data_IF_887083840273
#
_entry.id   IF_887083840273
#
_cell.length_a   1.000
_cell.length_b   1.000
_cell.length_c   1.000
_cell.angle_alpha   90.00
_cell.angle_beta   90.00
_cell.angle_gamma   90.00
#
_symmetry.space_group_name_H-M   'P 1'
#
loop_
_entity.id
_entity.type
_entity.pdbx_description
1 polymer ?
#
# COMPACT_ATOMS: atom_id res chain seq x y z
N UNK A 1 12.53 -7.07 -10.97
CA UNK A 1 13.31 -5.79 -11.05
C UNK A 1 12.56 -4.53 -12.31
N UNK A 2 12.27 -3.54 -12.08
CA UNK A 2 11.87 -2.50 -12.97
C UNK A 2 13.01 -1.96 -13.75
N UNK A 3 12.98 -2.86 -15.05
CA UNK A 3 13.74 -2.50 -16.48
C UNK A 3 13.24 -1.12 -17.05
N UNK A 4 13.49 -0.33 -17.79
CA UNK A 4 13.11 0.40 -18.57
C UNK A 4 12.13 -0.20 -20.08
N UNK A 5 10.70 -0.10 -19.91
CA UNK A 5 9.85 -0.56 -21.00
C UNK A 5 10.28 -0.08 -22.58
N UNK A 6 10.42 -1.04 -23.48
CA UNK A 6 10.16 -1.55 -25.13
C UNK A 6 9.01 -1.30 -25.48
N UNK A 7 9.25 0.11 -26.00
CA UNK A 7 8.06 0.55 -27.04
C UNK A 7 7.17 -0.09 -28.13
N UNK A 8 5.97 -0.62 -27.79
CA UNK A 8 5.21 -1.46 -29.01
C UNK A 8 4.31 -0.13 -29.31
N UNK A 9 3.77 -0.27 -30.24
CA UNK A 9 3.00 0.97 -30.85
C UNK A 9 1.52 0.25 -31.30
N UNK A 10 0.81 1.25 -30.58
CA UNK A 10 -0.59 1.22 -30.45
C UNK A 10 -1.70 0.81 -31.25
N UNK A 11 -2.48 0.14 -31.52
CA UNK A 11 -3.78 -0.22 -32.10
C UNK A 11 -4.90 0.36 -31.60
N UNK A 12 -5.53 1.03 -32.41
CA UNK A 12 -6.51 1.96 -32.08
C UNK A 12 -7.87 0.98 -31.90
N UNK A 13 -8.85 0.72 -31.67
CA UNK A 13 -10.26 0.02 -32.10
C UNK A 13 -11.31 0.73 -31.40
N UNK A 14 -12.14 1.40 -32.30
CA UNK A 14 -13.39 2.29 -32.29
C UNK A 14 -14.56 1.44 -32.48
N UNK A 15 -15.58 1.35 -31.31
CA UNK A 15 -16.71 1.31 -31.80
C UNK A 15 -17.68 1.68 -30.32
N UNK A 16 -17.91 2.55 -30.28
CA UNK A 16 -20.18 3.09 -30.40
C UNK A 16 -20.34 2.26 -30.00
N UNK A 17 -21.52 3.55 -28.88
CA UNK A 17 -22.63 4.11 -29.08
C UNK A 17 -23.96 2.99 -29.29
N UNK A 18 -25.07 3.95 -28.46
CA UNK A 18 -26.12 3.79 -28.27
C UNK A 18 -26.87 3.38 -26.94
N UNK A 19 -27.87 3.54 -26.14
CA UNK A 19 -28.90 4.96 -26.17
C UNK A 19 -29.83 4.10 -25.59
N UNK A 20 -30.85 5.52 -25.12
CA UNK A 20 -32.47 5.22 -24.41
C UNK A 20 -33.07 5.30 -23.47
N UNK A 21 -33.31 6.70 -22.79
CA UNK A 21 -34.16 7.10 -22.68
C UNK A 21 -35.54 6.19 -22.14
N UNK A 22 -36.17 7.01 -21.18
CA UNK A 22 -37.66 7.19 -20.68
C UNK A 22 -37.54 6.98 -19.53
N UNK A 23 -38.91 7.22 -18.72
CA UNK A 23 -39.77 7.13 -17.87
C UNK A 23 -40.19 8.03 -16.30
N UNK A 24 -40.82 8.74 -16.99
CA UNK A 24 -41.59 9.54 -15.73
C UNK A 24 -42.50 9.04 -15.20
N UNK A 25 -42.99 9.09 -13.72
CA UNK A 25 -44.01 8.93 -12.86
C UNK A 25 -44.11 9.30 -11.46
N UNK A 26 -44.64 10.11 -11.72
CA UNK A 26 -45.19 11.23 -10.47
C UNK A 26 -46.48 10.40 -9.76
N UNK A 27 -46.40 10.04 -7.99
CA UNK A 27 -47.49 10.41 -7.53
C UNK A 27 -47.41 10.43 -6.13
N UNK A 28 -48.21 11.80 -6.35
CA UNK A 28 -48.91 12.33 -4.72
C UNK A 28 -49.69 11.03 -3.82
N UNK A 29 -49.25 11.54 -2.40
CA UNK A 29 -50.27 10.47 -1.70
C UNK A 29 -50.18 12.13 -0.43
N UNK A 30 -51.45 12.45 0.09
CA UNK A 30 -52.27 13.13 1.36
C UNK A 30 -51.51 12.39 2.55
N UNK A 31 -51.46 13.99 3.46
CA UNK A 31 -51.48 13.53 4.33
C UNK A 31 -52.17 12.93 5.80
N UNK A 32 -51.40 12.81 6.90
CA UNK A 32 -52.13 12.80 8.35
C UNK A 32 -51.67 13.06 9.41
N UNK A 33 -52.10 14.55 10.42
CA UNK A 33 -51.38 14.47 11.32
C UNK A 33 -52.19 13.86 12.31
N UNK A 34 -50.88 13.66 13.28
CA UNK A 34 -50.81 13.27 14.52
C UNK A 34 -49.80 13.84 15.74
N UNK A 35 -50.41 14.20 16.79
CA UNK A 35 -49.63 14.85 17.87
C UNK A 35 -48.97 14.22 18.66
N UNK A 36 -48.08 13.76 18.86
CA UNK A 36 -47.04 13.46 19.86
C UNK A 36 -46.30 14.48 21.07
N UNK A 37 -46.72 13.99 22.21
CA UNK A 37 -45.97 14.98 23.32
C UNK A 37 -44.49 14.78 23.18
N UNK A 38 -43.66 15.88 24.15
CA UNK A 38 -42.16 15.22 24.21
C UNK A 38 -41.70 14.77 25.39
N UNK A 39 -40.95 13.82 24.79
CA UNK A 39 -40.49 13.12 25.98
C UNK A 39 -38.95 12.70 25.40
N UNK A 40 -38.06 12.78 26.11
CA UNK A 40 -36.53 12.13 26.33
C UNK A 40 -35.54 12.71 24.84
N UNK A 41 -34.74 14.42 25.22
CA UNK A 41 -33.51 14.49 24.79
C UNK A 41 -32.46 14.38 25.03
N UNK A 42 -33.06 13.61 26.34
CA UNK A 42 -31.63 12.97 27.78
C UNK A 42 -30.95 11.87 26.94
N UNK A 43 -31.72 10.97 27.13
CA UNK A 43 -31.37 9.94 26.18
C UNK A 43 -30.15 10.09 24.74
N UNK A 44 -30.50 10.42 24.01
CA UNK A 44 -30.16 10.65 22.40
C UNK A 44 -28.28 10.93 22.79
N UNK A 45 -28.33 12.06 23.59
CA UNK A 45 -26.14 12.42 23.99
C UNK A 45 -25.74 11.75 24.21
N UNK A 46 -26.16 10.38 25.42
CA UNK A 46 -25.11 9.48 25.43
C UNK A 46 -24.60 8.14 24.76
N UNK A 47 -25.68 8.13 23.60
CA UNK A 47 -25.47 6.72 23.30
C UNK A 47 -24.29 7.67 21.63
N UNK A 48 -24.64 8.82 21.14
CA UNK A 48 -23.72 9.20 20.63
C UNK A 48 -22.01 9.28 20.93
N UNK A 49 -21.45 9.30 22.35
CA UNK A 49 -20.62 9.70 22.88
C UNK A 49 -19.76 8.39 22.89
N UNK A 50 -20.37 7.19 22.85
CA UNK A 50 -19.97 5.76 23.04
C UNK A 50 -19.69 5.04 21.46
N UNK A 51 -20.26 5.77 20.72
CA UNK A 51 -19.88 5.36 19.32
C UNK A 51 -18.86 5.80 18.74
N UNK A 52 -18.71 7.47 18.77
CA UNK A 52 -17.58 8.02 18.85
C UNK A 52 -16.42 7.66 19.20
N UNK A 53 -16.14 7.33 20.57
CA UNK A 53 -15.27 6.96 21.41
C UNK A 53 -14.58 5.51 21.18
N UNK A 54 -15.31 4.77 19.87
CA UNK A 54 -15.24 3.27 19.62
C UNK A 54 -14.51 3.22 17.94
N UNK A 55 -14.64 4.22 17.44
CA UNK A 55 -14.23 4.73 15.94
C UNK A 55 -12.87 5.42 15.49
N UNK A 56 -11.88 5.66 16.63
CA UNK A 56 -10.84 6.18 17.27
C UNK A 56 -9.46 5.33 17.49
N UNK A 57 -9.88 3.97 17.48
CA UNK A 57 -8.88 2.83 17.43
C UNK A 57 -7.98 2.92 16.23
N UNK A 58 -6.34 3.31 16.60
CA UNK A 58 -5.46 2.83 15.51
C UNK A 58 -5.70 1.62 14.99
N UNK A 59 -5.51 1.08 13.74
CA UNK A 59 -5.68 -0.36 13.02
C UNK A 59 -4.12 -0.73 13.45
N UNK A 60 -4.27 -1.60 14.29
CA UNK A 60 -2.94 -2.56 14.63
C UNK A 60 -2.17 -3.57 13.67
N UNK A 61 -1.11 -2.86 13.21
CA UNK A 61 -0.38 -4.07 12.04
C UNK A 61 1.32 -4.81 12.49
N UNK A 62 1.62 -5.59 12.05
CA UNK A 62 2.84 -6.04 12.28
C UNK A 62 4.17 -5.70 11.74
N UNK A 63 5.15 -5.08 11.87
CA UNK A 63 5.92 -4.90 10.89
C UNK A 63 7.34 -6.21 11.06
N UNK A 64 7.20 -7.22 10.31
CA UNK A 64 8.11 -8.22 10.05
C UNK A 64 9.57 -7.58 10.11
N UNK A 65 10.71 -7.76 11.62
CA UNK A 65 12.11 -6.95 10.93
C UNK A 65 13.03 -7.83 10.49
N UNK A 66 13.55 -7.49 9.97
CA UNK A 66 14.65 -7.81 9.02
C UNK A 66 15.42 -8.92 9.72
N UNK A 67 15.47 -9.25 10.63
CA UNK A 67 15.56 -10.23 11.36
C UNK A 67 15.40 -11.71 11.08
N UNK A 68 13.94 -11.62 11.04
CA UNK A 68 12.81 -12.51 11.04
C UNK A 68 12.80 -13.10 9.64
N UNK A 69 13.18 -12.28 8.42
CA UNK A 69 13.37 -12.54 6.95
C UNK A 69 14.67 -12.80 6.55
N UNK A 70 15.05 -12.56 7.56
CA UNK A 70 17.32 -13.25 7.00
C UNK A 70 17.58 -12.30 6.69
N UNK A 71 17.33 -10.62 6.49
CA UNK A 71 18.09 -9.85 5.63
C UNK A 71 19.46 -9.33 6.03
N UNK A 72 20.15 -9.61 5.62
CA UNK A 72 21.69 -9.20 5.16
C UNK A 72 21.81 -7.79 5.96
N UNK A 73 23.32 -7.39 6.70
CA UNK A 73 23.59 -6.53 7.54
C UNK A 73 23.84 -5.64 5.79
N UNK A 74 23.03 -4.12 6.20
CA UNK A 74 23.12 -2.94 5.24
C UNK A 74 24.73 -2.85 5.41
N UNK A 75 24.89 -1.97 4.32
CA UNK A 75 26.65 -2.10 3.80
C UNK A 75 26.54 -0.38 4.72
N UNK A 76 27.76 -0.05 4.68
CA UNK A 76 27.98 1.50 5.02
C UNK A 76 28.01 2.68 4.03
N UNK A 77 27.48 3.97 4.88
CA UNK A 77 27.44 4.85 3.59
C UNK A 77 25.40 5.01 3.70
N UNK A 78 24.69 5.62 1.98
CA UNK A 78 23.96 5.99 2.08
C UNK A 78 23.60 7.35 2.43
N UNK A 79 22.51 7.82 1.25
CA UNK A 79 22.09 8.97 1.80
C UNK A 79 20.69 9.49 2.72
N UNK A 80 21.13 10.18 3.69
CA UNK A 80 20.27 10.65 4.61
C UNK A 80 19.22 11.95 3.97
N UNK A 81 18.10 11.16 3.98
CA UNK A 81 17.20 12.41 3.59
C UNK A 81 15.79 12.51 4.99
N UNK A 82 14.85 13.24 4.61
CA UNK A 82 13.56 13.54 5.11
C UNK A 82 12.65 13.45 4.27
N UNK A 83 11.78 12.37 4.44
CA UNK A 83 10.54 11.81 3.58
C UNK A 83 9.83 12.98 3.99
N UNK A 84 9.08 13.30 2.41
CA UNK A 84 8.00 14.22 2.20
C UNK A 84 7.24 13.74 1.23
N UNK A 85 7.39 12.77 0.20
CA UNK A 85 6.53 11.94 -0.51
C UNK A 85 6.50 10.18 -0.40
N UNK A 86 5.37 9.68 -1.04
CA UNK A 86 5.71 8.28 -1.03
C UNK A 86 5.24 7.43 -2.44
N UNK A 87 5.57 6.50 -2.46
CA UNK A 87 6.04 5.97 -3.91
C UNK A 87 5.92 4.34 -3.83
N UNK A 88 4.53 3.77 -4.86
CA UNK A 88 4.34 2.13 -4.54
C UNK A 88 5.31 1.77 -5.90
N UNK A 89 5.52 0.40 -5.61
CA UNK A 89 6.71 -0.30 -6.45
C UNK A 89 6.21 -1.77 -6.45
N UNK A 90 6.58 -2.65 -7.32
CA UNK A 90 6.28 -3.91 -7.92
C UNK A 90 7.62 -4.63 -8.20
N UNK A 91 8.02 -5.92 -7.37
CA UNK A 91 9.12 -6.56 -8.00
C UNK A 91 9.38 -6.95 -9.61
N UNK A 92 8.56 -7.06 -10.06
CA UNK A 92 8.56 -7.16 -11.44
C UNK A 92 8.67 -8.33 -11.57
N UNK A 93 8.73 -9.62 -10.64
CA UNK A 93 9.39 -10.87 -10.77
C UNK A 93 7.68 -11.84 -10.38
N UNK A 94 7.47 -12.78 -11.18
CA UNK A 94 5.89 -13.43 -10.84
C UNK A 94 6.26 -13.97 -9.64
N UNK A 95 5.80 -14.01 -8.64
CA UNK A 95 5.56 -14.50 -7.35
C UNK A 95 4.81 -15.82 -7.37
N UNK A 96 4.14 -15.84 -7.64
CA UNK A 96 2.89 -17.24 -7.93
C UNK A 96 2.30 -17.42 -6.51
N UNK A 97 3.11 -18.01 -5.32
CA UNK A 97 2.77 -18.89 -4.00
C UNK A 97 3.13 -17.41 -3.19
N UNK A 98 2.46 -17.01 -2.21
CA UNK A 98 2.69 -16.28 -1.02
C UNK A 98 4.55 -16.50 -0.14
N UNK A 99 4.09 -17.80 0.15
CA UNK A 99 5.46 -18.50 0.35
C UNK A 99 6.59 -18.20 0.05
N UNK A 100 6.59 -17.56 -1.17
CA UNK A 100 7.73 -17.26 -1.84
C UNK A 100 8.42 -15.71 -1.83
N UNK A 101 7.67 -15.49 -0.93
CA UNK A 101 7.80 -13.56 -0.95
C UNK A 101 8.96 -13.30 0.43
N UNK A 102 9.34 -13.99 1.43
CA UNK A 102 10.79 -14.15 2.27
C UNK A 102 11.77 -14.45 1.33
N UNK A 103 11.52 -15.45 0.54
CA UNK A 103 13.14 -15.78 -0.27
C UNK A 103 13.37 -15.06 -1.63
N UNK A 104 12.30 -14.31 -2.05
CA UNK A 104 11.86 -12.99 -3.06
C UNK A 104 12.91 -11.67 -2.58
N UNK A 105 12.45 -11.25 -1.43
CA UNK A 105 12.81 -10.29 -0.78
C UNK A 105 14.57 -10.66 -0.13
N UNK A 106 14.74 -11.62 0.04
CA UNK A 106 16.45 -12.13 0.11
C UNK A 106 17.31 -12.01 -1.35
N UNK A 107 16.35 -12.03 -2.40
CA UNK A 107 16.96 -12.13 -3.64
C UNK A 107 16.95 -11.19 -4.36
N UNK A 108 16.40 -10.16 -3.99
CA UNK A 108 16.22 -8.87 -4.25
C UNK A 108 17.42 -7.77 -3.27
N UNK A 109 17.14 -8.29 -2.06
CA UNK A 109 19.01 -7.61 -1.56
C UNK A 109 19.90 -7.86 -1.74
N UNK A 110 20.24 -9.24 -2.51
CA UNK A 110 21.12 -9.98 -2.50
C UNK A 110 21.64 -8.93 -3.88
N UNK A 111 20.44 -8.93 -5.02
CA UNK A 111 20.50 -8.34 -6.37
C UNK A 111 21.19 -7.27 -6.32
N UNK A 112 20.42 -6.08 -5.63
CA UNK A 112 20.77 -4.41 -4.92
C UNK A 112 21.91 -4.72 -4.49
N UNK A 113 22.60 -5.35 -3.39
CA UNK A 113 23.84 -5.33 -2.73
C UNK A 113 25.17 -5.95 -3.73
N UNK A 114 24.78 -7.16 -4.56
CA UNK A 114 25.86 -7.50 -5.46
C UNK A 114 25.68 -6.84 -6.72
N UNK A 115 24.51 -6.57 -7.32
CA UNK A 115 24.81 -6.71 -8.75
C UNK A 115 24.82 -5.18 -9.40
N UNK A 116 24.14 -4.05 -7.82
CA UNK A 116 24.18 -2.63 -8.48
C UNK A 116 24.84 -2.03 -7.58
N UNK A 117 25.50 -2.65 -6.41
CA UNK A 117 26.86 -1.91 -5.44
C UNK A 117 25.84 -1.21 -4.49
N UNK A 118 24.34 -1.42 -4.71
CA UNK A 118 23.68 -0.29 -3.22
C UNK A 118 24.05 -0.60 -2.54
N UNK A 119 23.53 -0.07 -0.67
CA UNK A 119 23.94 -0.64 0.36
C UNK A 119 23.20 -1.68 0.92
N UNK A 120 21.62 -1.70 0.52
CA UNK A 120 20.76 -2.42 0.96
C UNK A 120 19.83 -2.61 -0.16
N UNK A 121 18.69 -3.33 -0.05
CA UNK A 121 17.61 -3.29 -0.64
C UNK A 121 16.73 -2.22 -0.96
N UNK A 122 16.13 -2.05 -2.38
CA UNK A 122 15.88 -0.35 -2.43
C UNK A 122 14.93 0.43 -2.03
N UNK A 123 14.48 -0.81 -1.29
CA UNK A 123 12.74 0.02 -0.90
C UNK A 123 12.89 0.08 0.82
N UNK A 124 12.00 0.61 1.65
CA UNK A 124 11.55 0.94 3.39
C UNK A 124 11.13 -0.49 3.91
N UNK A 125 9.78 -0.94 2.92
CA UNK A 125 8.65 -1.59 3.22
C UNK A 125 8.56 -2.52 2.08
N UNK A 126 8.24 -4.09 2.58
CA UNK A 126 7.69 -4.92 1.91
C UNK A 126 6.62 -5.45 1.97
N UNK A 127 5.40 -5.97 0.74
CA UNK A 127 4.28 -6.35 1.19
C UNK A 127 4.53 -7.29 0.57
N UNK A 128 3.70 -8.62 0.81
CA UNK A 128 2.90 -9.89 0.31
C UNK A 128 1.90 -9.82 -0.44
N UNK A 129 1.51 -10.67 -0.46
CA UNK A 129 0.19 -11.14 -1.26
C UNK A 129 -0.94 -11.47 -0.32
N UNK A 130 -0.35 -11.44 0.78
CA UNK A 130 -1.31 -12.10 1.94
C UNK A 130 -1.06 -10.89 2.90
N UNK A 131 -1.02 -9.72 2.75
CA UNK A 131 -0.73 -8.28 3.35
C UNK A 131 -0.12 -8.43 4.36
N UNK A 132 1.38 -9.35 4.91
CA UNK A 132 2.05 -9.19 5.51
C UNK A 132 3.19 -8.13 5.45
N UNK A 133 3.94 -7.23 6.20
CA UNK A 133 4.71 -6.19 6.19
C UNK A 133 5.93 -6.60 7.11
N UNK A 134 6.97 -6.26 5.55
CA UNK A 134 8.71 -6.16 6.07
C UNK A 134 9.18 -4.98 6.34
N UNK A 135 10.09 -4.75 6.87
CA UNK A 135 11.00 -4.10 7.54
C UNK A 135 12.00 -4.31 6.60
N UNK A 136 12.20 -3.46 5.40
CA UNK A 136 13.72 -3.19 4.48
C UNK A 136 14.50 -2.58 4.63
N UNK A 137 14.57 -1.18 3.58
CA UNK A 137 15.80 -0.13 4.39
C UNK A 137 15.51 0.58 5.33
N UNK A 138 16.44 1.10 6.39
CA UNK A 138 16.20 2.30 7.02
C UNK A 138 15.45 3.10 6.35
N UNK A 139 14.52 3.79 7.18
CA UNK A 139 13.79 5.15 6.58
C UNK A 139 14.36 6.68 6.54
N UNK A 140 15.55 6.78 7.23
CA UNK A 140 16.75 7.41 7.51
C UNK A 140 17.38 7.79 6.31
N UNK A 141 17.49 6.65 5.28
CA UNK A 141 18.51 5.95 4.23
C UNK A 141 17.60 6.63 2.90
N UNK A 142 17.91 7.50 2.13
CA UNK A 142 17.23 6.89 0.61
C UNK A 142 17.11 5.90 -0.15
N UNK A 143 16.55 5.09 -0.77
CA UNK A 143 16.10 4.25 -1.40
C UNK A 143 16.74 4.78 -2.69
N UNK A 144 17.18 3.27 -3.40
CA UNK A 144 17.86 3.37 -5.01
C UNK A 144 17.04 2.84 -5.82
N UNK A 145 17.18 3.18 -7.13
CA UNK A 145 16.28 3.24 -8.37
C UNK A 145 17.53 2.52 -9.42
N UNK A 146 17.20 1.89 -10.38
CA UNK A 146 17.98 2.32 -11.37
C UNK A 146 17.13 2.81 -12.71
N UNK A 147 16.50 3.50 -12.54
CA UNK A 147 15.76 4.59 -13.57
C UNK A 147 16.22 6.29 -12.65
N UNK A 148 15.60 6.69 -13.95
CA UNK A 148 16.18 8.01 -14.04
C UNK A 148 15.50 9.21 -12.82
N UNK A 149 14.91 9.10 -11.89
CA UNK A 149 14.32 9.58 -10.82
C UNK A 149 15.34 9.85 -9.39
N UNK A 150 15.00 11.00 -8.86
CA UNK A 150 15.85 10.67 -7.59
C UNK A 150 14.74 10.56 -6.44
N UNK A 151 15.09 9.07 -5.78
CA UNK A 151 14.73 8.90 -4.50
C UNK A 151 14.55 9.77 -3.21
N UNK A 152 15.32 10.80 -2.88
CA UNK A 152 15.56 11.45 -2.35
C UNK A 152 13.68 11.81 -1.24
N UNK A 153 13.74 11.66 -0.34
CA UNK A 153 12.47 12.05 0.26
C UNK A 153 11.05 11.16 -0.01
N UNK A 154 11.68 10.14 -1.19
CA UNK A 154 10.25 9.13 -1.27
C UNK A 154 10.23 8.04 -0.05
N UNK A 155 9.21 7.97 0.68
CA UNK A 155 8.90 6.46 1.38
C UNK A 155 8.50 5.59 0.39
N UNK A 156 9.25 4.57 -0.22
CA UNK A 156 8.73 3.61 -0.98
C UNK A 156 8.41 2.10 -0.45
N UNK A 157 7.29 1.93 -0.82
CA UNK A 157 6.80 0.49 -0.78
C UNK A 157 6.64 -0.24 -1.89
N UNK A 158 7.52 -1.58 -1.32
CA UNK A 158 7.28 -2.65 -2.77
C UNK A 158 6.11 -3.36 -2.33
N UNK A 159 5.47 -3.97 -3.63
CA UNK A 159 3.94 -4.76 -3.43
C UNK A 159 4.91 -6.00 -3.75
N UNK A 160 5.36 -7.18 -3.54
CA UNK A 160 5.96 -8.61 -3.75
C UNK A 160 4.82 -8.94 -5.03
N UNK A 161 5.62 -9.33 -5.96
CA UNK A 161 4.85 -9.80 -7.71
C UNK A 161 5.24 -8.98 -8.89
N UNK A 162 4.92 -9.80 -10.15
CA UNK A 162 4.86 -9.23 -11.14
C UNK A 162 3.13 -8.99 -11.61
N UNK A 163 2.90 -7.25 -11.14
CA UNK A 163 1.52 -6.85 -11.44
C UNK A 163 1.26 -6.45 -13.30
N UNK A 164 2.07 -6.78 -13.94
CA UNK A 164 2.09 -6.94 -15.19
C UNK A 164 0.86 -8.29 -15.95
N UNK A 165 1.34 -9.13 -15.15
CA UNK A 165 0.90 -10.51 -15.02
C UNK A 165 -0.32 -11.63 -14.34
N UNK A 166 0.56 -10.90 -12.85
CA UNK A 166 -0.70 -11.33 -11.66
C UNK A 166 -1.46 -10.55 -11.34
N UNK A 167 -2.57 -10.64 -10.71
CA UNK A 167 -3.79 -9.87 -10.01
C UNK A 167 -3.43 -9.71 -8.37
N UNK A 168 -3.77 -8.06 -7.99
CA UNK A 168 -3.23 -7.50 -6.83
C UNK A 168 -4.36 -8.00 -5.92
N UNK A 169 -4.09 -9.43 -5.11
CA UNK A 169 -4.82 -9.69 -3.94
C UNK A 169 -5.44 -8.03 -2.72
N UNK A 170 -6.48 -8.52 -2.64
CA UNK A 170 -7.58 -7.22 -1.46
C UNK A 170 -6.27 -7.63 -0.10
N UNK A 171 -5.69 -8.52 0.08
CA UNK A 171 -4.58 -8.59 1.45
C UNK A 171 -3.52 -7.65 1.32
N UNK A 172 -2.96 -7.46 0.15
CA UNK A 172 -1.65 -6.94 -0.80
C UNK A 172 -2.09 -5.53 -0.54
N UNK A 173 -3.65 -5.21 -0.64
CA UNK A 173 -3.89 -3.58 -0.93
C UNK A 173 -4.31 -3.22 0.22
N UNK A 174 -4.03 -3.97 1.15
CA UNK A 174 -4.76 -3.48 2.68
C UNK A 174 -3.52 -3.54 3.38
N UNK A 175 -2.42 -4.60 3.28
CA UNK A 175 -1.50 -4.28 3.69
C UNK A 175 -0.03 -2.83 3.46
N UNK A 176 -0.60 -2.34 1.93
CA UNK A 176 0.10 -1.43 1.11
C UNK A 176 -0.37 -0.30 2.01
N UNK A 177 -2.01 -0.18 2.00
CA UNK A 177 -2.65 0.62 2.34
C UNK A 177 -2.10 1.24 3.81
N UNK A 178 -2.11 0.05 4.86
CA UNK A 178 -1.60 0.14 6.23
C UNK A 178 0.24 1.16 6.21
N UNK A 179 0.77 0.21 5.46
CA UNK A 179 1.73 0.45 5.42
C UNK A 179 2.66 2.01 5.26
N UNK A 180 1.49 2.85 3.98
CA UNK A 180 1.45 3.78 3.21
C UNK A 180 0.68 5.16 4.29
N UNK A 181 -0.75 4.68 5.41
CA UNK A 181 -1.10 5.56 6.07
C UNK A 181 -0.07 5.70 7.45
N UNK A 182 0.55 4.21 7.60
CA UNK A 182 1.85 4.35 8.76
C UNK A 182 2.32 5.66 8.51
N UNK A 183 2.78 5.62 7.31
CA UNK A 183 4.06 6.88 6.66
C UNK A 183 3.49 7.98 7.03
N UNK A 184 2.62 8.24 6.31
CA UNK A 184 1.76 9.72 6.16
C UNK A 184 1.78 10.27 7.56
N UNK A 185 1.09 9.89 8.27
CA UNK A 185 0.95 10.22 9.69
C UNK A 185 2.43 10.19 10.64
N UNK A 186 3.29 9.15 10.52
CA UNK A 186 4.46 9.41 11.24
C UNK A 186 5.52 10.29 10.64
N UNK A 187 5.64 10.57 9.30
CA UNK A 187 6.54 11.10 8.57
C UNK A 187 5.85 12.85 8.39
N UNK A 188 4.68 13.24 8.40
CA UNK A 188 3.62 13.73 8.17
C UNK A 188 3.59 14.38 7.06
N UNK A 189 3.56 13.23 5.80
CA UNK A 189 3.18 13.04 4.40
C UNK A 189 2.22 13.50 3.85
N UNK A 190 0.84 14.46 3.20
CA UNK A 190 -0.18 14.02 2.26
C UNK A 190 -0.09 13.05 1.38
N UNK A 191 -1.28 12.33 1.76
CA UNK A 191 -1.32 11.34 1.28
C UNK A 191 -1.80 11.63 -0.12
N UNK A 192 -1.85 13.31 -1.02
CA UNK A 192 -1.86 13.42 -2.55
C UNK A 192 -0.41 13.05 -2.85
N UNK A 193 0.82 12.84 -1.98
CA UNK A 193 2.05 12.93 -2.62
C UNK A 193 2.38 11.27 -2.84
N UNK A 194 1.32 10.52 -3.40
CA UNK A 194 1.75 9.17 -3.66
C UNK A 194 1.16 9.25 -5.02
N UNK A 195 2.35 8.38 -5.58
CA UNK A 195 2.34 8.06 -6.86
C UNK A 195 3.07 6.95 -7.25
N UNK A 196 3.02 6.10 -8.14
CA UNK A 196 4.17 5.29 -8.89
C UNK A 196 4.99 5.39 -9.22
N UNK A 197 5.97 4.37 -9.38
CA UNK A 197 7.27 4.89 -9.87
C UNK A 197 7.01 4.94 -11.47
N UNK A 198 6.07 4.67 -12.37
CA UNK A 198 5.98 5.04 -13.98
C UNK A 198 5.66 6.87 -13.78
N UNK A 199 5.09 7.30 -12.70
CA UNK A 199 4.93 8.60 -13.06
C UNK A 199 5.58 9.66 -12.81
N UNK A 200 6.77 8.89 -12.19
CA UNK A 200 8.41 9.69 -11.85
C UNK A 200 9.65 9.29 -12.93
N UNK A 201 9.39 8.35 -13.47
CA UNK A 201 10.44 7.67 -14.36
C UNK A 201 9.66 6.70 -15.39
N UNK A 202 10.39 6.30 -16.48
CA UNK A 202 10.02 5.67 -18.00
C UNK A 202 10.50 3.86 -17.57
N UNK A 203 9.37 4.03 -17.07
CA UNK A 203 9.27 2.11 -16.48
C UNK A 203 7.80 1.70 -16.77
N UNK A 204 7.07 0.38 -16.67
CA UNK A 204 6.18 -0.52 -16.37
C UNK A 204 5.88 -0.39 -14.80
N UNK A 205 6.46 -0.43 -13.84
CA UNK A 205 6.51 -0.47 -12.52
C UNK A 205 5.13 0.50 -11.94
N UNK A 206 4.47 0.79 -11.24
CA UNK A 206 4.09 -0.69 -10.30
C UNK A 206 3.39 -2.26 -11.11
N UNK A 207 3.42 -1.96 -12.21
CA UNK A 207 2.85 -3.07 -13.07
C UNK A 207 1.31 -2.56 -13.29
N UNK A 208 0.39 -2.68 -14.61
CA UNK A 208 -0.70 -2.46 -14.81
C UNK A 208 -1.71 -2.87 -14.09
N UNK A 209 -1.81 -3.80 -13.12
CA UNK A 209 -3.33 -4.50 -12.42
C UNK A 209 -2.99 -3.40 -11.10
N UNK A 210 -1.71 -3.17 -10.46
CA UNK A 210 -1.66 -2.68 -9.41
C UNK A 210 -1.59 -0.81 -9.33
N UNK A 211 -1.25 -0.23 -10.49
CA UNK A 211 -1.65 1.04 -10.49
C UNK A 211 -2.74 1.47 -11.04
N UNK A 212 -3.74 0.25 -11.66
CA UNK A 212 -5.44 1.02 -11.38
C UNK A 212 -5.95 1.21 -10.07
N UNK A 213 -5.23 0.39 -9.42
CA UNK A 213 -5.85 0.91 -8.05
C UNK A 213 -5.27 2.43 -7.62
N UNK A 214 -4.23 2.81 -7.98
CA UNK A 214 -3.57 3.79 -7.67
C UNK A 214 -4.45 4.88 -8.51
N UNK A 215 -4.38 4.63 -10.02
CA UNK A 215 -4.31 5.88 -11.02
C UNK A 215 -6.36 5.94 -10.64
N UNK A 216 -6.99 4.97 -10.03
CA UNK A 216 -8.95 5.01 -10.16
C UNK A 216 -8.85 5.39 -8.77
N UNK A 217 -7.49 6.42 -7.91
CA UNK A 217 -7.51 6.40 -6.40
C UNK A 217 -7.80 5.91 -5.25
N UNK A 218 -8.37 4.37 -5.34
CA UNK A 218 -8.44 3.75 -4.69
C UNK A 218 -7.93 3.16 -3.64
N UNK A 219 -6.43 3.33 -3.67
CA UNK A 219 -5.45 2.71 -2.71
C UNK A 219 -5.27 4.60 -1.85
N UNK A 220 -5.48 5.56 -2.13
CA UNK A 220 -5.62 6.47 -1.87
C UNK A 220 -7.00 6.76 -0.76
N UNK A 221 -7.99 6.33 -1.26
CA UNK A 221 -8.87 6.10 -0.36
C UNK A 221 -8.95 5.51 0.68
N UNK A 222 -8.23 3.93 0.76
CA UNK A 222 -8.08 3.45 1.70
C UNK A 222 -7.07 4.20 2.76
N UNK A 223 -5.99 4.69 2.40
CA UNK A 223 -5.03 5.27 2.81
C UNK A 223 -6.08 6.28 3.89
N UNK A 224 -6.92 7.18 3.35
CA UNK A 224 -7.22 8.54 4.11
C UNK A 224 -8.47 7.77 4.96
N UNK A 225 -8.91 6.73 4.69
CA UNK A 225 -10.14 5.96 5.31
C UNK A 225 -9.26 5.47 7.20
N UNK A 226 -7.99 4.57 6.95
CA UNK A 226 -7.52 4.22 7.72
C UNK A 226 -6.78 5.54 8.76
N UNK A 227 -6.58 6.68 7.98
CA UNK A 227 -6.09 8.36 8.94
C UNK A 227 -7.40 8.46 9.18
N UNK A 228 -8.67 8.59 9.11
CA UNK A 228 -10.09 9.35 9.54
C UNK A 228 -10.11 8.34 10.74
N UNK A 229 -9.97 6.78 10.55
CA UNK A 229 -10.22 5.78 11.42
C UNK A 229 -9.07 5.93 12.62
N UNK A 230 -8.10 6.83 12.72
CA UNK A 230 -7.23 6.86 14.31
C UNK A 230 -5.50 6.62 13.76
N UNK A 231 -5.58 5.87 12.26
CA UNK A 231 -4.41 5.81 11.70
C UNK A 231 -3.89 4.36 11.87
N UNK A 232 -3.14 4.05 11.77
CA UNK A 232 -2.48 2.59 11.79
C UNK A 232 -1.10 2.66 12.70
N UNK A 233 -1.29 1.61 13.88
CA UNK A 233 -0.32 1.49 15.05
C UNK A 233 0.51 -0.24 14.20
N UNK A 234 1.94 0.71 13.50
CA UNK A 234 2.27 -0.47 12.87
C UNK A 234 3.56 -0.99 13.68
N UNK A 235 3.57 -2.19 14.74
CA UNK A 235 3.96 -2.40 15.24
C UNK A 235 5.17 -3.30 15.10
N UNK A 236 6.59 -3.21 15.03
CA UNK A 236 7.88 -3.81 15.21
C UNK A 236 7.45 -5.46 16.25
N UNK A 237 7.62 -6.19 14.99
CA UNK A 237 7.83 -7.84 15.33
C UNK A 237 8.79 -8.64 14.93
N UNK A 238 9.63 -8.49 15.80
CA UNK A 238 11.25 -9.23 15.70
C UNK A 238 11.38 -10.15 16.92
N UNK A 239 12.58 -11.13 16.54
CA UNK A 239 13.10 -12.26 17.12
C UNK A 239 12.63 -13.44 16.69
N UNK A 240 12.66 -14.41 17.75
CA UNK A 240 12.32 -15.84 17.70
C UNK A 240 10.53 -15.93 16.66
N UNK A 241 9.91 -15.07 17.87
CA UNK A 241 8.63 -15.56 17.17
C UNK A 241 8.40 -15.17 15.95
N UNK A 242 8.68 -13.91 15.09
CA UNK A 242 8.76 -13.58 14.16
C UNK A 242 9.30 -13.99 13.43
N UNK A 243 10.32 -14.64 13.29
CA UNK A 243 11.48 -15.57 12.47
C UNK A 243 10.33 -16.96 12.23
N UNK A 244 9.67 -17.42 13.38
CA UNK A 244 8.78 -18.80 13.35
C UNK A 244 7.16 -18.11 12.71
N UNK A 245 7.08 -16.89 12.36
CA UNK A 245 5.85 -16.52 11.99
C UNK A 245 6.46 -16.47 10.40
N UNK A 246 7.96 -15.85 9.76
CA UNK A 246 7.97 -16.40 8.95
C UNK A 246 8.34 -17.34 7.70
N UNK A 247 8.85 -18.47 8.85
CA UNK A 247 9.23 -19.72 8.55
C UNK A 247 7.54 -20.04 8.28
N UNK A 248 6.60 -20.21 8.67
CA UNK A 248 5.25 -20.42 8.82
C UNK A 248 4.79 -20.15 7.14
N UNK A 249 4.96 -18.96 6.93
CA UNK A 249 4.44 -18.03 5.69
C UNK A 249 5.51 -18.88 4.58
N UNK A 250 6.63 -19.11 4.35
CA UNK A 250 7.27 -20.15 3.46
C UNK A 250 7.32 -21.63 3.82
N UNK A 251 6.62 -22.24 4.53
CA UNK A 251 5.96 -23.09 4.57
C UNK A 251 4.09 -23.49 4.14
N UNK A 252 3.88 -22.35 3.69
CA UNK A 252 2.36 -22.20 2.99
C UNK A 252 1.30 -21.96 4.02
N UNK A 253 1.56 -21.72 5.66
CA UNK A 253 0.66 -21.44 6.60
C UNK A 253 0.48 -19.73 6.95
#
# INVERSE_FOLDING_TARGET
MCEPARGRPAVVSRRQMLGLAGGVGAAAVVGTHSRTAPTDVAAAARATSTADARLMSASSALLLCRDAWGARPARSGGRRHTITRMTLHHEAVVLGDNRNAPSHLRQDQRYHQDEHGWIDIAYHVGVDRNGNIYELRSTELAGDTATDYDTTGHFLVLCEGDFDQESVPEAQLVGAARAFAWAAQTFRVATTTLAGHRDLASTSCPGANLYAHLSSGDLKRRIDDLLAAGGVDLQRFCGPDAAARVAAIEAGN
#
